data_IF_178777347056
#
_entry.id   IF_178777347056
#
_cell.length_a   1.000
_cell.length_b   1.000
_cell.length_c   1.000
_cell.angle_alpha   90.00
_cell.angle_beta   90.00
_cell.angle_gamma   90.00
#
_symmetry.space_group_name_H-M   'P 1'
#
loop_
_entity.id
_entity.type
_entity.pdbx_description
1 polymer ?
#
# COMPACT_ATOMS: atom_id res chain seq x y z
N UNK A 1 -67.43 9.97 -50.82
CA UNK A 1 -68.51 9.35 -50.80
C UNK A 1 -68.11 9.08 -48.89
N UNK A 2 -69.36 9.11 -48.17
CA UNK A 2 -70.27 9.52 -47.03
C UNK A 2 -69.08 9.30 -45.98
N UNK A 3 -69.65 10.21 -44.72
CA UNK A 3 -70.80 10.42 -43.74
C UNK A 3 -70.95 11.51 -42.84
N UNK A 4 -71.19 12.32 -42.82
CA UNK A 4 -71.43 12.80 -41.72
C UNK A 4 -72.42 12.04 -40.36
N UNK A 5 -72.75 12.37 -39.56
CA UNK A 5 -72.86 13.74 -38.34
C UNK A 5 -72.34 14.00 -36.83
N UNK A 6 -72.08 15.02 -36.28
CA UNK A 6 -72.79 15.08 -34.80
C UNK A 6 -71.66 15.96 -34.31
N UNK A 7 -71.94 17.25 -33.09
CA UNK A 7 -73.09 18.10 -33.15
C UNK A 7 -72.42 19.25 -32.15
N UNK A 8 -73.24 20.10 -32.69
CA UNK A 8 -73.71 21.26 -31.25
C UNK A 8 -72.40 22.64 -30.93
N UNK A 9 -72.52 23.44 -31.53
CA UNK A 9 -72.31 24.93 -30.75
C UNK A 9 -72.28 25.21 -29.77
N UNK A 10 -71.13 25.81 -29.25
CA UNK A 10 -71.30 26.77 -28.06
C UNK A 10 -70.38 28.81 -28.52
N UNK A 11 -70.48 30.24 -28.44
CA UNK A 11 -70.29 30.85 -28.14
C UNK A 11 -70.13 30.98 -27.21
N UNK A 12 -68.73 31.65 -26.82
CA UNK A 12 -67.83 32.09 -25.09
C UNK A 12 -67.13 33.17 -25.45
N UNK A 13 -67.23 34.13 -25.27
CA UNK A 13 -66.84 35.32 -24.10
C UNK A 13 -65.25 35.95 -23.81
N UNK A 14 -65.01 36.67 -24.41
CA UNK A 14 -63.65 37.28 -24.65
C UNK A 14 -63.20 38.15 -22.82
N UNK A 15 -61.86 37.07 -22.49
CA UNK A 15 -61.87 38.03 -21.16
C UNK A 15 -60.21 38.29 -21.43
N UNK A 16 -59.79 39.88 -20.96
CA UNK A 16 -58.90 40.35 -21.19
C UNK A 16 -58.06 40.12 -19.94
N UNK A 17 -57.03 39.18 -20.23
CA UNK A 17 -55.68 38.86 -19.32
C UNK A 17 -54.97 39.63 -18.31
N UNK A 18 -54.91 39.55 -17.38
CA UNK A 18 -53.47 40.76 -16.88
C UNK A 18 -52.20 39.86 -17.04
N UNK A 19 -51.48 40.94 -17.00
CA UNK A 19 -49.95 40.84 -17.30
C UNK A 19 -49.48 40.27 -15.79
N UNK A 20 -48.47 39.24 -16.35
CA UNK A 20 -47.73 38.63 -15.28
C UNK A 20 -46.63 39.69 -14.98
N UNK A 21 -46.03 40.14 -13.99
CA UNK A 21 -44.29 40.05 -13.94
C UNK A 21 -43.59 38.93 -13.37
N UNK A 22 -42.86 38.60 -14.26
CA UNK A 22 -42.25 37.53 -14.38
C UNK A 22 -41.13 37.76 -13.72
N UNK A 23 -40.24 37.51 -12.03
CA UNK A 23 -39.17 37.68 -11.30
C UNK A 23 -37.87 36.47 -11.27
N UNK A 24 -36.89 36.80 -11.81
CA UNK A 24 -36.04 35.81 -12.16
C UNK A 24 -35.63 35.04 -10.86
N UNK A 25 -35.70 33.86 -10.98
CA UNK A 25 -35.14 32.56 -10.33
C UNK A 25 -33.55 33.23 -9.72
N UNK A 26 -32.98 33.92 -8.67
CA UNK A 26 -31.10 33.69 -8.60
C UNK A 26 -30.63 32.31 -7.73
N UNK A 27 -30.43 31.28 -9.20
CA UNK A 27 -30.19 30.01 -8.41
C UNK A 27 -28.40 30.16 -7.88
N UNK A 28 -28.11 29.71 -6.62
CA UNK A 28 -26.97 29.85 -6.02
C UNK A 28 -25.76 29.01 -6.66
N UNK A 29 -24.70 29.09 -7.31
CA UNK A 29 -24.05 28.30 -7.69
C UNK A 29 -23.45 27.39 -6.66
N UNK A 30 -23.52 26.00 -7.01
CA UNK A 30 -23.87 24.74 -6.02
C UNK A 30 -22.54 24.88 -5.70
N UNK A 31 -21.21 24.36 -4.51
CA UNK A 31 -20.07 24.93 -4.17
C UNK A 31 -19.29 23.43 -4.89
N UNK A 32 -18.35 23.11 -5.90
CA UNK A 32 -17.62 22.39 -6.47
C UNK A 32 -17.28 21.27 -5.52
N UNK A 33 -18.23 20.01 -5.11
CA UNK A 33 -17.13 19.34 -4.68
C UNK A 33 -15.80 18.98 -4.79
N UNK A 34 -14.83 19.01 -4.28
CA UNK A 34 -13.44 18.89 -4.59
C UNK A 34 -13.13 17.63 -3.72
N UNK A 35 -13.21 16.14 -4.53
CA UNK A 35 -12.65 14.92 -3.92
C UNK A 35 -11.20 15.04 -3.65
N UNK A 36 -10.98 14.86 -2.54
CA UNK A 36 -9.57 15.06 -2.48
C UNK A 36 -9.19 13.56 -2.18
N UNK A 37 -8.55 13.66 -2.88
CA UNK A 37 -7.53 11.64 -3.09
C UNK A 37 -6.95 11.79 -1.69
N UNK A 38 -7.49 10.98 -0.63
CA UNK A 38 -6.87 10.33 0.32
C UNK A 38 -6.15 9.48 0.13
N UNK A 39 -4.73 9.45 0.02
CA UNK A 39 -4.22 8.51 0.26
C UNK A 39 -4.45 7.64 1.48
N UNK A 40 -4.58 6.50 1.24
CA UNK A 40 -4.44 5.86 3.08
C UNK A 40 -2.82 5.10 2.75
N UNK A 41 -2.74 5.74 4.43
CA UNK A 41 -1.13 5.11 4.51
C UNK A 41 -1.03 3.72 5.29
N UNK A 42 -0.42 2.94 5.14
CA UNK A 42 -0.62 1.51 5.17
C UNK A 42 0.50 1.52 5.90
N UNK A 43 0.80 0.77 7.53
CA UNK A 43 1.66 0.67 8.09
C UNK A 43 2.00 -1.03 8.04
N UNK A 44 3.43 -1.17 7.59
CA UNK A 44 3.57 -2.32 6.33
C UNK A 44 5.13 -3.31 7.64
N UNK A 45 4.82 -4.37 8.39
CA UNK A 45 5.76 -5.26 8.34
C UNK A 45 5.94 -6.00 7.92
N UNK A 46 7.14 -5.96 7.16
CA UNK A 46 7.60 -7.11 6.26
C UNK A 46 8.73 -7.84 6.67
N UNK A 47 8.56 -9.41 6.99
CA UNK A 47 8.69 -10.42 7.37
C UNK A 47 9.75 -11.24 6.70
N UNK A 48 11.22 -11.11 6.95
CA UNK A 48 12.17 -11.93 6.08
C UNK A 48 12.63 -13.15 6.59
N UNK A 49 12.34 -14.33 6.16
CA UNK A 49 13.19 -15.39 6.53
C UNK A 49 14.81 -15.52 6.65
N UNK A 50 15.04 -16.30 7.15
CA UNK A 50 16.72 -16.46 7.44
C UNK A 50 17.05 -17.88 6.18
N UNK A 51 18.11 -18.01 6.41
CA UNK A 51 18.48 -19.06 4.73
C UNK A 51 17.90 -20.07 4.54
N UNK A 52 17.60 -20.97 3.73
CA UNK A 52 16.47 -21.49 3.36
C UNK A 52 15.41 -21.23 3.60
N UNK A 53 14.59 -19.97 4.09
CA UNK A 53 13.18 -19.57 4.15
C UNK A 53 12.63 -18.44 3.05
N UNK A 54 13.29 -19.00 1.56
CA UNK A 54 12.51 -17.67 1.24
C UNK A 54 11.28 -16.79 0.68
N UNK A 55 10.36 -18.11 1.36
CA UNK A 55 9.11 -17.32 1.22
C UNK A 55 8.52 -18.04 2.63
N UNK A 56 8.26 -16.94 3.68
CA UNK A 56 8.25 -17.38 5.03
C UNK A 56 6.47 -17.64 4.99
N UNK A 57 6.35 -18.69 5.50
CA UNK A 57 4.84 -19.27 6.15
C UNK A 57 3.93 -18.10 6.64
N UNK A 58 2.52 -18.02 6.52
CA UNK A 58 1.51 -17.38 6.79
C UNK A 58 1.95 -17.37 8.68
N UNK A 59 2.05 -18.48 9.01
CA UNK A 59 2.21 -18.74 10.47
C UNK A 59 3.62 -17.94 11.52
N UNK A 60 5.02 -18.48 10.31
CA UNK A 60 5.76 -17.55 10.99
C UNK A 60 5.76 -15.96 10.56
N UNK A 61 5.14 -15.59 9.20
CA UNK A 61 5.32 -14.61 9.41
C UNK A 61 4.56 -13.86 10.33
N UNK A 62 3.03 -14.56 10.95
CA UNK A 62 2.16 -13.74 12.61
C UNK A 62 3.29 -13.93 13.75
N UNK A 63 3.83 -15.24 14.26
CA UNK A 63 4.37 -15.76 14.95
C UNK A 63 5.61 -14.42 14.95
N UNK A 64 6.11 -14.06 13.75
CA UNK A 64 7.56 -13.08 13.91
C UNK A 64 6.94 -12.16 14.28
N UNK A 65 5.65 -11.47 14.17
CA UNK A 65 5.12 -10.24 13.89
C UNK A 65 4.58 -10.12 15.64
N UNK A 66 4.02 -10.90 15.93
CA UNK A 66 3.91 -11.15 17.34
C UNK A 66 4.76 -11.05 18.61
N UNK A 67 5.89 -12.13 17.81
CA UNK A 67 6.71 -11.88 18.96
C UNK A 67 7.93 -10.23 18.85
N UNK A 68 7.88 -10.17 18.11
CA UNK A 68 9.11 -9.12 18.00
C UNK A 68 9.09 -7.78 17.26
N UNK A 69 7.86 -7.63 16.44
CA UNK A 69 7.39 -6.14 16.15
C UNK A 69 6.12 -5.78 16.68
N UNK A 70 4.90 -6.54 16.57
CA UNK A 70 3.86 -6.14 18.07
C UNK A 70 4.33 -5.31 18.59
N UNK A 71 4.92 -5.72 19.93
CA UNK A 71 5.30 -5.17 21.28
C UNK A 71 5.90 -3.45 21.02
N UNK A 72 6.19 -3.29 19.58
CA UNK A 72 6.70 -1.66 19.32
C UNK A 72 6.10 -0.97 18.45
N UNK A 73 5.51 -2.24 17.44
CA UNK A 73 4.88 -1.22 16.32
C UNK A 73 3.28 -2.11 16.26
N UNK A 74 2.49 -2.01 17.04
CA UNK A 74 1.35 -2.62 17.67
C UNK A 74 0.04 -2.78 16.34
N UNK A 75 0.22 -1.70 15.42
CA UNK A 75 -0.90 -1.31 14.55
C UNK A 75 -0.30 -1.53 12.97
N UNK A 76 0.51 -2.29 12.89
CA UNK A 76 1.39 -2.71 11.48
C UNK A 76 1.00 -3.71 11.17
N UNK A 77 1.03 -4.11 9.49
CA UNK A 77 0.12 -5.15 8.96
C UNK A 77 1.38 -6.08 8.19
N UNK A 78 1.67 -7.34 8.91
CA UNK A 78 2.42 -8.03 8.57
C UNK A 78 2.29 -8.91 7.60
N UNK A 79 3.25 -8.78 6.73
CA UNK A 79 3.58 -9.40 4.91
C UNK A 79 5.07 -10.11 5.20
N UNK A 80 5.01 -11.14 4.62
CA UNK A 80 6.07 -12.43 4.20
C UNK A 80 6.76 -11.23 2.80
N UNK A 81 8.08 -10.95 2.97
CA UNK A 81 8.91 -10.51 1.95
C UNK A 81 9.51 -11.77 1.09
N UNK A 82 9.83 -12.04 0.37
CA UNK A 82 10.27 -13.32 -0.56
C UNK A 82 11.89 -12.45 -0.84
N UNK A 83 12.96 -13.32 -0.72
CA UNK A 83 14.42 -13.37 -1.73
C UNK A 83 15.07 -14.48 -1.63
N UNK A 84 15.52 -14.31 -2.50
CA UNK A 84 16.43 -16.29 -2.40
C UNK A 84 16.95 -16.96 -1.30
N UNK A 85 16.99 -16.64 -0.27
CA UNK A 85 17.42 -17.09 0.70
C UNK A 85 18.68 -18.34 0.69
N UNK A 86 19.42 -18.13 -0.18
CA UNK A 86 20.04 -19.42 -0.18
C UNK A 86 21.43 -19.06 0.50
N UNK A 87 21.79 -20.19 1.12
CA UNK A 87 23.20 -20.13 1.59
C UNK A 87 23.95 -21.80 0.99
N UNK A 88 24.85 -22.25 -0.37
CA UNK A 88 25.39 -23.36 -0.39
C UNK A 88 26.20 -23.90 0.66
N UNK A 89 27.02 -23.03 1.50
CA UNK A 89 27.80 -23.70 2.50
C UNK A 89 26.78 -24.41 3.28
N UNK A 90 25.78 -23.78 3.79
CA UNK A 90 24.45 -24.31 5.37
C UNK A 90 24.14 -25.67 4.21
N UNK A 91 23.34 -25.62 3.36
CA UNK A 91 22.85 -26.52 2.99
C UNK A 91 23.17 -27.53 1.90
N UNK A 92 24.38 -27.20 1.77
CA UNK A 92 25.39 -28.34 0.41
C UNK A 92 23.94 -29.00 -0.57
N UNK A 93 23.72 -28.67 -0.74
CA UNK A 93 22.47 -29.02 -2.26
C UNK A 93 23.00 -28.61 -3.55
N UNK A 94 23.05 -29.40 -4.57
CA UNK A 94 23.56 -29.11 -5.77
C UNK A 94 22.34 -28.50 -6.31
N UNK A 95 23.04 -27.10 -7.23
CA UNK A 95 22.08 -26.10 -7.48
C UNK A 95 21.76 -25.05 -6.42
N UNK A 96 21.83 -25.07 -5.06
CA UNK A 96 21.94 -24.10 -4.11
C UNK A 96 22.79 -22.39 -4.55
N UNK A 97 22.07 -21.35 -4.47
CA UNK A 97 22.74 -20.39 -4.66
C UNK A 97 23.71 -19.83 -3.71
N UNK A 98 25.12 -19.37 -4.39
CA UNK A 98 25.87 -19.10 -2.96
C UNK A 98 25.47 -17.92 -2.27
N UNK A 99 26.01 -17.76 -1.11
CA UNK A 99 25.30 -16.96 -0.16
C UNK A 99 25.60 -15.01 -0.46
N UNK A 100 27.15 -14.92 -1.17
CA UNK A 100 27.01 -13.34 -1.30
C UNK A 100 25.82 -12.80 -2.59
N UNK A 101 25.53 -14.16 -3.75
CA UNK A 101 24.90 -14.14 -4.71
C UNK A 101 23.24 -13.88 -3.81
N UNK A 102 22.54 -14.80 -2.83
CA UNK A 102 21.48 -14.77 -2.16
C UNK A 102 21.45 -13.32 -1.81
N UNK A 103 22.64 -12.69 -0.58
CA UNK A 103 22.68 -11.52 -0.01
C UNK A 103 22.40 -10.18 -1.17
N UNK A 104 23.23 -10.24 -2.13
CA UNK A 104 22.88 -9.62 -2.44
C UNK A 104 21.83 -8.83 -3.56
N UNK A 105 21.33 -10.37 -3.90
CA UNK A 105 19.88 -10.28 -4.70
C UNK A 105 18.61 -9.49 -3.58
N UNK A 106 19.22 -10.50 -2.34
CA UNK A 106 18.39 -10.16 -1.09
C UNK A 106 17.98 -8.53 -1.21
N UNK A 107 19.46 -7.88 -0.70
CA UNK A 107 19.54 -6.44 -0.87
C UNK A 107 18.69 -5.48 -1.50
N UNK A 108 18.75 -5.99 -3.12
CA UNK A 108 17.88 -5.40 -4.04
C UNK A 108 16.71 -5.30 -3.93
N UNK A 109 15.95 -6.39 -3.85
CA UNK A 109 14.78 -6.56 -3.52
C UNK A 109 13.90 -5.89 -2.41
N UNK A 110 15.10 -5.98 -1.29
CA UNK A 110 14.24 -5.15 0.17
C UNK A 110 14.61 -3.34 -0.03
N UNK A 111 15.77 -2.97 -0.81
CA UNK A 111 15.66 -1.80 -0.61
C UNK A 111 14.42 -0.90 -1.64
N UNK A 112 14.42 -1.96 -3.08
CA UNK A 112 13.54 -0.92 -3.51
C UNK A 112 12.19 -1.47 -3.33
N UNK A 113 11.76 -2.32 -2.12
CA UNK A 113 10.50 -2.61 -1.43
C UNK A 113 10.25 -1.06 -0.74
N UNK A 114 11.32 -1.31 -0.04
CA UNK A 114 11.15 -0.28 0.69
C UNK A 114 11.10 1.28 0.10
N UNK A 115 11.60 1.78 -0.45
CA UNK A 115 12.14 3.08 -1.78
C UNK A 115 10.57 2.99 -2.10
N UNK A 116 9.93 1.88 -2.79
CA UNK A 116 8.57 2.06 -3.47
C UNK A 116 7.58 2.77 -2.17
N UNK A 117 7.96 1.66 -1.34
CA UNK A 117 6.05 1.98 -0.08
C UNK A 117 6.08 3.09 0.45
N UNK A 118 7.95 3.56 1.04
CA UNK A 118 8.00 4.82 1.18
C UNK A 118 7.66 6.28 0.47
N UNK A 119 8.04 5.80 -0.67
CA UNK A 119 7.59 7.09 -2.02
C UNK A 119 5.86 7.10 -1.90
N UNK A 120 4.92 5.80 -2.06
CA UNK A 120 3.82 5.73 -1.87
C UNK A 120 3.04 6.11 -0.34
N UNK A 121 3.92 6.52 0.68
CA UNK A 121 3.62 7.24 1.86
C UNK A 121 3.16 6.18 2.94
N UNK A 122 4.13 4.89 3.03
CA UNK A 122 3.86 3.80 3.73
C UNK A 122 4.91 4.16 5.28
N UNK A 123 4.66 3.70 5.84
CA UNK A 123 5.59 3.43 7.32
C UNK A 123 5.77 2.04 7.24
N UNK A 124 7.32 1.39 7.13
CA UNK A 124 7.49 0.28 7.19
C UNK A 124 8.74 -0.16 8.25
N UNK A 125 8.03 -1.18 9.10
CA UNK A 125 9.01 -2.08 9.80
C UNK A 125 9.88 -3.18 8.78
N UNK A 126 10.59 -3.51 9.20
CA UNK A 126 11.60 -4.58 8.82
C UNK A 126 11.94 -5.56 10.02
N UNK A 127 11.05 -7.09 9.75
CA UNK A 127 11.90 -7.86 10.93
C UNK A 127 12.76 -8.89 10.13
N UNK A 128 14.22 -9.03 10.32
CA UNK A 128 14.87 -9.29 10.06
C UNK A 128 15.28 -10.76 10.55
N UNK A 129 15.77 -11.84 10.22
CA UNK A 129 16.69 -13.17 11.00
C UNK A 129 17.81 -13.73 10.17
N UNK A 130 18.95 -14.05 10.94
CA UNK A 130 20.08 -14.37 10.36
C UNK A 130 20.40 -13.81 8.90
N UNK A 131 20.32 -14.45 7.77
CA UNK A 131 20.93 -13.86 6.63
C UNK A 131 19.76 -12.13 6.25
N UNK A 132 18.62 -12.35 6.52
CA UNK A 132 17.98 -11.57 6.41
C UNK A 132 18.15 -10.21 6.92
N UNK A 133 19.08 -10.06 8.15
CA UNK A 133 19.42 -9.04 9.18
C UNK A 133 20.82 -8.66 8.39
N UNK A 134 21.74 -9.68 8.03
CA UNK A 134 22.95 -9.14 7.42
C UNK A 134 22.24 -8.41 6.26
N UNK A 135 21.26 -8.96 5.45
CA UNK A 135 21.00 -8.43 4.59
C UNK A 135 20.06 -6.46 4.94
N UNK A 136 19.22 -6.75 5.58
CA UNK A 136 18.88 -5.48 6.30
C UNK A 136 20.01 -4.33 7.04
N UNK A 137 20.77 -4.77 7.42
CA UNK A 137 22.24 -3.77 7.40
C UNK A 137 22.87 -3.40 6.43
N UNK A 138 23.31 -4.37 5.12
CA UNK A 138 23.01 -3.26 4.15
C UNK A 138 22.27 -2.34 3.60
N UNK A 139 21.16 -2.62 3.57
CA UNK A 139 20.03 -2.00 3.07
C UNK A 139 19.91 -0.98 4.32
N UNK A 140 20.01 -0.88 5.18
CA UNK A 140 20.51 0.65 5.87
C UNK A 140 21.05 1.01 5.53
N UNK A 141 22.29 0.83 5.29
CA UNK A 141 23.60 1.70 4.16
C UNK A 141 22.99 2.50 3.19
N UNK A 142 22.46 1.67 2.04
CA UNK A 142 21.86 1.81 0.64
C UNK A 142 20.67 3.33 1.12
N UNK A 143 20.08 3.15 2.25
CA UNK A 143 18.68 3.92 2.38
C UNK A 143 19.49 5.16 2.68
N UNK A 144 20.25 5.45 3.50
CA UNK A 144 20.77 6.30 4.59
C UNK A 144 21.84 7.06 3.28
N UNK A 145 22.34 6.10 2.57
CA UNK A 145 22.97 7.02 1.25
C UNK A 145 22.27 7.79 0.04
N UNK A 146 21.08 7.15 -0.42
CA UNK A 146 19.92 7.45 -0.75
C UNK A 146 19.09 8.75 -0.33
N UNK A 147 19.27 8.82 0.88
CA UNK A 147 18.52 9.82 1.83
C UNK A 147 17.17 9.43 2.34
N UNK A 148 16.85 8.29 2.26
CA UNK A 148 15.52 8.06 2.57
C UNK A 148 14.97 8.45 4.20
N UNK A 149 14.53 9.42 4.42
CA UNK A 149 13.60 9.66 6.11
C UNK A 149 14.23 8.77 7.00
N UNK A 150 14.47 8.45 7.82
CA UNK A 150 14.88 7.28 9.25
C UNK A 150 13.72 7.16 9.93
N UNK A 151 13.13 8.14 9.79
CA UNK A 151 11.64 7.89 10.80
C UNK A 151 10.77 7.08 9.98
N UNK A 152 10.63 6.81 8.69
CA UNK A 152 9.81 6.21 7.56
C UNK A 152 10.13 4.62 7.42
N UNK A 153 11.15 4.22 8.13
CA UNK A 153 12.17 2.86 7.89
C UNK A 153 12.71 2.27 9.31
N UNK A 154 11.99 1.34 9.94
CA UNK A 154 11.99 0.77 11.17
C UNK A 154 12.89 -0.49 11.11
N UNK A 155 13.88 -1.01 11.47
CA UNK A 155 14.73 -2.64 11.96
C UNK A 155 14.55 -3.03 13.04
N UNK A 156 14.09 -4.45 12.69
CA UNK A 156 13.76 -4.83 13.72
C UNK A 156 14.64 -6.61 13.66
N UNK A 157 15.80 -6.66 14.40
CA UNK A 157 16.94 -7.48 13.89
C UNK A 157 17.06 -9.08 14.76
N UNK A 158 17.14 -9.85 14.20
CA UNK A 158 17.12 -11.44 14.93
C UNK A 158 18.54 -12.11 14.82
N UNK A 159 19.19 -12.82 15.27
CA UNK A 159 20.66 -13.61 15.25
C UNK A 159 21.27 -12.91 14.19
N UNK A 160 21.48 -12.09 13.81
CA UNK A 160 22.49 -10.82 13.19
C UNK A 160 23.57 -12.06 13.26
N UNK A 161 24.27 -11.96 12.13
CA UNK A 161 26.17 -12.85 12.19
C UNK A 161 26.49 -11.64 12.52
N UNK A 162 26.46 -10.10 11.77
CA UNK A 162 26.98 -8.87 11.71
C UNK A 162 27.44 -8.23 13.58
N UNK A 163 25.61 -8.61 14.27
CA UNK A 163 26.36 -7.93 15.57
C UNK A 163 27.28 -8.07 16.29
N UNK A 164 28.43 -7.76 16.54
CA UNK A 164 29.50 -8.03 17.59
C UNK A 164 29.13 -8.45 19.31
N UNK A 165 29.23 -9.36 19.39
CA UNK A 165 28.84 -9.98 20.86
C UNK A 165 29.86 -9.36 22.22
#
# INVERSE_FOLDING_TARGET
MFRAPGRYVAAGIAVAGAGLITVPVVTTPKPPVQARAVQLVDDIAYIMGGSGDPIPSTDTVQTNFDLFVEPLYPHYTPQGLFYPAGNYALYTGVKSLPLDTSEAQGTQILATTITQQVADGNDIVVKGASQSSTISGMVMTDLAAQGVPSDDVSFVLTGDPNLPN
#
